data_IF_487170829517
#
_entry.id   IF_487170829517
#
_cell.length_a   1.000
_cell.length_b   1.000
_cell.length_c   1.000
_cell.angle_alpha   90.00
_cell.angle_beta   90.00
_cell.angle_gamma   90.00
#
_symmetry.space_group_name_H-M   'P 1'
#
loop_
_entity.id
_entity.type
_entity.pdbx_description
1 polymer ?
#
# COMPACT_ATOMS: atom_id res chain seq x y z
N UNK A 1 43.26 16.80 -48.84
CA UNK A 1 42.26 15.89 -49.28
C UNK A 1 41.77 14.61 -48.69
N UNK A 2 41.14 14.65 -47.58
CA UNK A 2 40.70 13.37 -46.64
C UNK A 2 39.27 14.03 -46.00
N UNK A 3 38.44 12.75 -46.36
CA UNK A 3 36.77 13.38 -45.75
C UNK A 3 36.63 12.52 -44.14
N UNK A 4 36.16 13.38 -43.40
CA UNK A 4 35.50 12.86 -42.36
C UNK A 4 34.16 12.23 -42.70
N UNK A 5 34.07 11.03 -41.99
CA UNK A 5 32.34 10.41 -42.51
C UNK A 5 31.67 10.61 -41.17
N UNK A 6 30.65 11.67 -40.68
CA UNK A 6 30.10 12.05 -39.53
C UNK A 6 29.07 10.37 -39.21
N UNK A 7 29.41 9.44 -38.50
CA UNK A 7 28.14 8.49 -38.04
C UNK A 7 27.29 8.81 -37.60
N UNK A 8 26.06 8.64 -37.99
CA UNK A 8 24.78 8.61 -37.20
C UNK A 8 24.79 7.51 -36.43
N UNK A 9 23.87 8.25 -34.90
CA UNK A 9 23.78 7.52 -34.19
C UNK A 9 22.01 7.78 -34.41
N UNK A 10 22.09 6.17 -34.24
CA UNK A 10 20.24 5.61 -34.25
C UNK A 10 19.98 5.88 -32.86
N UNK A 11 18.48 6.85 -33.01
CA UNK A 11 17.70 6.76 -31.78
C UNK A 11 16.32 5.84 -31.79
N UNK A 12 16.57 4.64 -31.25
CA UNK A 12 15.33 4.33 -30.95
C UNK A 12 14.24 4.33 -30.64
N UNK A 13 13.11 5.04 -31.07
CA UNK A 13 12.38 5.23 -30.69
C UNK A 13 11.10 4.24 -29.78
N UNK A 14 10.88 4.33 -28.69
CA UNK A 14 9.73 3.53 -27.67
C UNK A 14 8.38 3.73 -28.32
N UNK A 15 7.60 3.37 -29.41
CA UNK A 15 6.22 3.37 -29.30
C UNK A 15 5.16 2.81 -28.47
N UNK A 16 4.73 3.79 -27.27
CA UNK A 16 4.07 3.13 -26.64
C UNK A 16 2.37 3.05 -27.28
N UNK A 17 2.31 2.00 -27.65
CA UNK A 17 1.01 1.73 -27.42
C UNK A 17 -0.31 1.52 -27.01
N UNK A 18 -1.27 2.51 -27.04
CA UNK A 18 -2.33 3.05 -26.47
C UNK A 18 -3.88 2.06 -26.85
N UNK A 19 -4.37 0.99 -26.33
CA UNK A 19 -5.31 0.26 -26.39
C UNK A 19 -6.27 0.71 -26.05
N UNK A 20 -6.97 1.41 -26.32
CA UNK A 20 -8.47 1.48 -26.41
C UNK A 20 -9.54 0.58 -26.58
N UNK A 21 -10.03 0.20 -25.32
CA UNK A 21 -11.24 -0.95 -25.33
C UNK A 21 -12.76 0.30 -24.81
N UNK A 22 -13.47 0.09 -26.24
CA UNK A 22 -14.75 0.75 -25.89
C UNK A 22 -15.55 -0.31 -25.38
N UNK A 23 -16.53 -0.11 -23.96
CA UNK A 23 -17.00 -1.49 -23.65
C UNK A 23 -18.64 -0.67 -23.66
N UNK A 24 -19.27 -1.21 -24.74
CA UNK A 24 -20.90 -0.61 -24.50
C UNK A 24 -21.46 -1.57 -23.61
N UNK A 25 -22.58 -0.66 -23.02
CA UNK A 25 -23.07 -0.58 -21.97
C UNK A 25 -24.32 -0.62 -22.14
N UNK A 26 -24.95 -2.02 -22.47
CA UNK A 26 -26.62 -2.31 -22.31
C UNK A 26 -27.19 -2.52 -21.24
N UNK A 27 -28.19 -1.44 -21.13
CA UNK A 27 -29.07 -1.51 -19.69
C UNK A 27 -30.06 -2.75 -19.40
N UNK A 28 -29.89 -3.49 -18.69
CA UNK A 28 -31.25 -4.28 -18.64
C UNK A 28 -31.89 -3.81 -17.16
N UNK A 29 -32.67 -2.97 -16.97
CA UNK A 29 -33.71 -2.16 -15.97
C UNK A 29 -34.75 -4.08 -15.23
N UNK A 30 -34.27 -3.91 -13.97
CA UNK A 30 -34.82 -5.44 -13.32
C UNK A 30 -35.83 -4.72 -12.45
N UNK A 31 -37.33 -5.03 -12.41
CA UNK A 31 -38.12 -3.96 -11.52
C UNK A 31 -38.03 -5.03 -10.47
N UNK A 32 -38.02 -4.57 -8.99
CA UNK A 32 -38.37 -4.73 -7.56
C UNK A 32 -39.46 -5.14 -7.30
N UNK A 33 -39.86 -6.31 -6.65
CA UNK A 33 -40.98 -6.91 -6.41
C UNK A 33 -41.12 -6.66 -4.68
N UNK A 34 -42.01 -6.02 -4.33
CA UNK A 34 -42.18 -5.64 -2.27
C UNK A 34 -42.43 -7.38 -1.84
N UNK A 35 -41.57 -7.42 -0.99
CA UNK A 35 -42.42 -8.46 0.13
C UNK A 35 -43.54 -7.97 1.20
N UNK A 36 -44.26 -9.24 1.14
CA UNK A 36 -45.14 -9.32 2.20
C UNK A 36 -45.35 -9.31 3.76
N UNK A 37 -45.48 -8.36 4.70
CA UNK A 37 -45.63 -8.28 6.07
C UNK A 37 -46.49 -9.58 6.45
N UNK A 38 -46.16 -10.67 7.32
CA UNK A 38 -46.76 -11.40 8.26
C UNK A 38 -46.32 -10.92 9.32
N UNK A 39 -47.83 -10.55 9.94
CA UNK A 39 -48.32 -10.75 11.45
C UNK A 39 -47.45 -11.81 12.02
N UNK A 40 -46.87 -11.67 13.60
CA UNK A 40 -46.89 -12.66 14.32
C UNK A 40 -46.52 -11.92 15.46
N UNK A 41 -47.16 -12.49 16.63
CA UNK A 41 -47.84 -12.92 18.21
C UNK A 41 -47.07 -11.91 19.02
N UNK A 42 -47.16 -11.71 19.69
CA UNK A 42 -46.77 -11.02 20.72
C UNK A 42 -46.42 -12.30 21.99
N UNK A 43 -44.84 -11.77 22.51
CA UNK A 43 -44.41 -12.91 23.73
C UNK A 43 -44.48 -11.95 24.73
N UNK A 44 -44.37 -11.56 25.69
CA UNK A 44 -43.99 -10.56 26.59
C UNK A 44 -43.06 -11.13 27.19
N UNK A 45 -41.59 -10.14 26.69
CA UNK A 45 -40.77 -10.81 27.90
C UNK A 45 -40.28 -10.82 29.08
N UNK A 46 -39.92 -11.36 30.37
CA UNK A 46 -39.68 -11.33 31.51
C UNK A 46 -38.52 -10.22 31.52
N UNK A 47 -38.40 -9.17 32.89
CA UNK A 47 -37.68 -8.36 32.82
C UNK A 47 -36.09 -8.88 33.60
N UNK A 48 -35.32 -8.70 32.46
CA UNK A 48 -34.18 -8.96 33.58
C UNK A 48 -32.96 -7.93 33.79
N UNK A 49 -32.35 -7.23 34.76
CA UNK A 49 -31.67 -6.20 35.23
C UNK A 49 -30.65 -6.12 34.06
N UNK A 50 -31.34 -4.65 33.49
CA UNK A 50 -30.11 -4.18 31.95
C UNK A 50 -29.03 -3.89 32.72
N UNK A 51 -28.06 -4.66 32.87
CA UNK A 51 -26.58 -3.34 33.52
C UNK A 51 -26.49 -2.63 32.12
N UNK A 52 -26.65 -1.02 32.30
CA UNK A 52 -26.44 0.18 31.26
C UNK A 52 -24.87 -0.20 31.06
N UNK A 53 -24.42 -0.96 30.12
CA UNK A 53 -22.81 -0.66 29.54
C UNK A 53 -22.81 0.91 29.37
N UNK A 54 -22.18 1.44 29.90
CA UNK A 54 -22.23 3.22 29.81
C UNK A 54 -21.39 3.29 28.44
N UNK A 55 -21.52 3.89 27.41
CA UNK A 55 -20.93 3.94 26.43
C UNK A 55 -19.72 4.84 26.86
N UNK A 56 -18.65 4.62 26.44
CA UNK A 56 -17.47 5.49 26.87
C UNK A 56 -17.45 6.79 26.68
N UNK A 57 -16.77 7.23 27.56
CA UNK A 57 -17.17 8.58 27.34
C UNK A 57 -16.76 9.38 26.25
N UNK A 58 -16.97 10.15 25.77
CA UNK A 58 -16.66 9.99 24.35
C UNK A 58 -15.64 11.63 24.65
N UNK A 59 -14.27 11.03 24.26
CA UNK A 59 -12.87 11.42 24.65
C UNK A 59 -12.91 12.93 24.37
N UNK A 60 -12.59 13.57 24.95
CA UNK A 60 -12.11 15.18 24.57
C UNK A 60 -10.89 15.16 24.05
N UNK A 61 -10.17 14.42 23.72
CA UNK A 61 -8.79 14.51 22.78
C UNK A 61 -9.04 15.13 21.54
N UNK A 62 -7.70 15.85 21.36
CA UNK A 62 -7.37 16.73 20.18
C UNK A 62 -8.29 16.08 18.90
N UNK A 63 -8.90 16.78 18.15
CA UNK A 63 -9.50 16.43 16.56
C UNK A 63 -8.65 17.00 15.19
N UNK A 64 -7.51 17.24 15.37
CA UNK A 64 -6.62 17.17 14.18
C UNK A 64 -6.53 16.97 13.01
N UNK A 65 -6.82 17.75 11.64
CA UNK A 65 -6.36 17.84 10.38
C UNK A 65 -5.65 16.87 9.87
N UNK A 66 -5.18 16.39 9.69
CA UNK A 66 -3.99 15.47 8.99
C UNK A 66 -4.12 15.07 7.15
N UNK A 67 -3.31 16.08 6.52
CA UNK A 67 -3.10 15.28 5.67
C UNK A 67 -2.16 14.79 5.17
N UNK A 68 -1.55 13.34 4.46
CA UNK A 68 -0.31 12.73 4.29
C UNK A 68 -0.35 12.81 2.64
N UNK A 69 1.04 13.51 2.26
CA UNK A 69 1.51 13.60 0.69
C UNK A 69 2.17 12.64 0.54
N UNK A 70 2.62 11.89 -0.72
CA UNK A 70 3.42 11.01 -0.84
C UNK A 70 3.14 10.44 -2.47
N UNK A 71 3.90 9.77 -2.35
CA UNK A 71 4.02 8.68 -3.79
C UNK A 71 3.57 7.24 -3.64
N UNK A 72 3.82 6.22 -4.27
CA UNK A 72 3.54 4.92 -3.89
C UNK A 72 4.08 4.76 -2.84
N UNK A 73 5.27 5.18 -2.03
CA UNK A 73 5.11 4.80 -0.65
C UNK A 73 4.14 4.55 0.21
N UNK A 74 3.40 5.72 0.02
CA UNK A 74 2.96 6.63 0.95
C UNK A 74 0.85 5.99 0.92
N UNK A 75 0.79 6.02 -0.56
CA UNK A 75 -0.77 5.34 -1.33
C UNK A 75 -0.50 3.81 -0.92
N UNK A 76 -0.14 3.12 -0.78
CA UNK A 76 0.06 1.71 -0.76
C UNK A 76 -0.67 0.84 -2.11
N UNK A 77 -0.60 -0.19 -1.43
CA UNK A 77 -1.02 -1.37 -2.84
C UNK A 77 -2.51 -2.20 -2.41
N UNK A 78 -2.92 -3.06 -3.27
CA UNK A 78 -4.20 -3.69 -3.16
C UNK A 78 -3.88 -4.55 -1.52
N UNK A 79 -4.68 -4.74 -0.70
CA UNK A 79 -4.49 -5.35 0.34
C UNK A 79 -3.82 -4.87 1.53
N UNK A 80 -2.94 -3.60 1.30
CA UNK A 80 -2.50 -3.19 2.54
C UNK A 80 -3.05 -2.64 3.48
N UNK A 81 -2.44 -2.66 4.72
CA UNK A 81 -2.54 -1.84 5.95
C UNK A 81 -2.17 -0.13 5.35
N UNK A 82 -1.29 -0.43 5.14
CA UNK A 82 -0.56 0.87 4.91
C UNK A 82 -0.02 1.80 6.14
N UNK A 83 1.26 2.40 5.99
CA UNK A 83 2.33 3.04 7.08
C UNK A 83 0.74 4.23 7.83
N UNK A 84 -0.11 5.10 6.38
CA UNK A 84 -1.28 6.10 7.31
C UNK A 84 -1.99 4.83 8.45
N UNK A 85 -2.82 3.88 8.12
CA UNK A 85 -3.17 3.32 8.78
C UNK A 85 -2.54 3.10 10.09
N UNK A 86 -1.16 2.50 10.09
CA UNK A 86 -0.10 2.32 11.44
C UNK A 86 -0.19 3.03 12.07
N UNK A 87 0.25 5.07 11.25
CA UNK A 87 0.39 5.83 12.10
C UNK A 87 -1.09 6.53 12.81
N UNK A 88 -2.49 6.05 12.01
CA UNK A 88 -4.09 6.33 12.24
C UNK A 88 -4.10 5.89 13.70
N UNK A 89 -4.05 4.18 13.93
CA UNK A 89 -4.31 3.45 15.24
C UNK A 89 -3.14 3.51 16.22
N UNK A 90 -2.18 4.09 15.90
CA UNK A 90 -1.42 4.92 17.01
C UNK A 90 -1.84 5.82 17.60
N UNK A 91 -2.00 7.47 16.92
CA UNK A 91 -2.71 7.95 17.48
C UNK A 91 -4.24 7.78 17.64
N UNK A 92 -4.70 7.19 17.00
CA UNK A 92 -6.23 6.65 18.05
C UNK A 92 -5.57 5.75 19.41
N UNK A 93 -4.74 5.26 19.52
CA UNK A 93 -4.57 4.55 20.95
C UNK A 93 -4.35 5.42 21.79
N UNK A 94 -3.19 6.32 21.52
CA UNK A 94 -2.63 7.56 22.26
C UNK A 94 -4.22 8.51 22.93
N UNK A 95 -5.26 8.20 22.76
CA UNK A 95 -6.52 9.37 22.34
C UNK A 95 -6.73 10.30 21.43
N UNK A 96 -5.84 10.46 20.55
CA UNK A 96 -5.65 11.52 19.54
C UNK A 96 -6.64 11.19 18.89
N UNK A 97 -7.57 12.01 18.06
CA UNK A 97 -8.65 12.07 17.28
C UNK A 97 -8.61 12.16 16.04
N UNK A 98 -7.37 11.85 14.84
CA UNK A 98 -7.00 12.44 13.71
C UNK A 98 -8.30 12.98 12.55
N UNK A 99 -8.56 13.38 11.79
CA UNK A 99 -9.21 13.34 10.24
C UNK A 99 -8.36 13.56 9.79
N UNK A 100 -8.49 12.24 9.26
CA UNK A 100 -7.43 12.26 7.76
C UNK A 100 -8.55 13.17 6.66
N UNK A 101 -7.53 13.80 5.84
CA UNK A 101 -8.32 15.17 4.89
C UNK A 101 -6.91 14.90 3.72
N UNK A 102 -7.69 14.72 2.38
CA UNK A 102 -6.93 14.84 1.11
C UNK A 102 -8.10 14.44 -0.27
N UNK A 103 -7.34 14.59 -1.27
CA UNK A 103 -8.44 14.32 -2.33
C UNK A 103 -8.51 13.04 -2.88
N UNK A 104 -7.69 12.17 -2.51
CA UNK A 104 -7.91 10.79 -2.56
C UNK A 104 -7.96 10.17 -1.21
N UNK A 105 -8.31 8.39 -1.33
CA UNK A 105 -8.29 7.45 -0.74
C UNK A 105 -8.65 6.15 -1.25
N UNK A 106 -7.51 5.95 -2.09
CA UNK A 106 -7.47 4.59 -2.61
C UNK A 106 -6.02 3.79 -2.40
N UNK A 107 -6.04 3.00 -2.86
CA UNK A 107 -4.92 2.28 -2.85
C UNK A 107 -4.36 2.01 -4.78
N UNK A 108 -2.97 1.71 -4.95
CA UNK A 108 -2.97 1.35 -6.63
C UNK A 108 -3.04 -0.43 -6.26
N UNK A 109 -4.09 -0.43 -7.46
CA UNK A 109 -3.89 -2.03 -7.57
C UNK A 109 -2.56 -2.60 -8.63
N UNK A 110 -2.01 -3.30 -7.93
CA UNK A 110 -0.18 -3.42 -8.13
C UNK A 110 -0.55 -5.08 -9.10
N UNK A 111 -1.42 -5.58 -9.28
CA UNK A 111 -1.42 -6.62 -10.01
C UNK A 111 -2.42 -6.46 -11.83
N UNK A 112 -3.43 -5.41 -11.47
CA UNK A 112 -3.95 -4.97 -13.05
C UNK A 112 -3.63 -3.70 -13.45
N UNK A 113 -2.30 -2.60 -12.40
CA UNK A 113 -1.61 -2.13 -12.85
C UNK A 113 -2.62 -0.55 -12.69
N UNK A 114 -3.67 -0.17 -12.16
CA UNK A 114 -4.66 0.60 -12.01
C UNK A 114 -4.66 1.44 -10.94
N UNK A 115 -4.99 2.85 -10.68
CA UNK A 115 -5.62 3.25 -9.37
C UNK A 115 -7.20 2.90 -8.82
N UNK A 116 -7.43 3.39 -8.29
CA UNK A 116 -8.57 3.55 -7.31
C UNK A 116 -9.16 2.35 -6.91
N UNK A 117 -8.30 1.30 -6.27
CA UNK A 117 -8.48 0.16 -5.66
C UNK A 117 -9.15 1.01 -4.06
N UNK A 118 -9.90 -0.18 -3.33
CA UNK A 118 -10.43 -0.15 -2.52
C UNK A 118 -10.07 -1.15 -1.23
N UNK A 119 -9.61 -2.11 -1.66
CA UNK A 119 -8.93 -2.97 -0.80
C UNK A 119 -8.08 -3.24 0.18
N UNK A 120 -8.53 -1.57 0.88
CA UNK A 120 -7.44 -1.90 1.89
C UNK A 120 -7.58 -2.89 2.56
N UNK A 121 -6.98 -3.28 3.49
CA UNK A 121 -6.61 -4.40 4.87
C UNK A 121 -7.58 -4.40 5.96
N UNK A 122 -8.35 -2.99 6.65
CA UNK A 122 -8.76 -2.43 7.13
C UNK A 122 -10.38 -1.95 6.57
N UNK A 123 -11.03 -2.30 5.81
CA UNK A 123 -12.16 -1.08 5.24
C UNK A 123 -12.91 0.07 6.36
N UNK A 124 -12.67 -0.09 7.45
CA UNK A 124 -13.30 1.20 7.96
C UNK A 124 -12.39 1.74 8.50
N UNK A 125 -10.83 2.04 8.18
CA UNK A 125 -9.86 3.22 7.69
C UNK A 125 -10.18 4.12 7.00
N UNK A 126 -10.02 5.64 8.28
CA UNK A 126 -10.00 7.01 7.35
C UNK A 126 -9.21 7.10 6.24
N UNK A 127 -9.25 6.98 5.32
CA UNK A 127 -7.79 6.64 4.17
C UNK A 127 -7.71 7.98 3.43
N UNK A 128 -8.06 8.82 3.99
CA UNK A 128 -8.51 10.18 2.73
C UNK A 128 -6.79 11.24 2.96
N UNK A 129 -6.42 11.15 1.94
CA UNK A 129 -5.07 11.22 1.72
C UNK A 129 -4.38 12.44 0.89
N UNK A 130 -3.35 12.39 0.40
CA UNK A 130 -2.75 13.05 -0.88
C UNK A 130 -1.77 12.63 -1.49
N UNK A 131 -1.94 11.17 -1.72
CA UNK A 131 -1.00 10.03 -2.37
C UNK A 131 -1.42 9.03 -3.56
N UNK A 132 -0.27 9.43 -4.33
CA UNK A 132 -0.48 8.69 -5.74
C UNK A 132 0.66 7.90 -6.34
N UNK A 133 0.52 7.19 -6.62
CA UNK A 133 2.11 5.90 -7.30
C UNK A 133 2.61 7.15 -8.73
N UNK A 134 3.60 6.89 -8.35
CA UNK A 134 4.61 7.57 -9.27
C UNK A 134 4.62 9.71 -8.71
N UNK A 135 3.64 9.74 -7.85
CA UNK A 135 3.91 11.39 -6.97
C UNK A 135 5.04 11.82 -7.17
N UNK A 136 5.74 13.07 -7.84
CA UNK A 136 6.87 13.83 -7.94
C UNK A 136 6.81 15.33 -6.97
N UNK A 137 7.65 15.54 -6.35
CA UNK A 137 7.53 16.36 -5.63
C UNK A 137 7.44 17.83 -6.55
N UNK A 138 8.68 18.05 -7.82
CA UNK A 138 8.50 18.79 -8.91
C UNK A 138 6.85 19.18 -9.49
N UNK A 139 6.20 18.52 -9.28
CA UNK A 139 4.35 18.52 -9.61
C UNK A 139 3.79 18.81 -8.86
N UNK A 140 3.79 18.34 -7.74
CA UNK A 140 3.37 18.70 -6.21
C UNK A 140 3.16 19.97 -5.43
N UNK A 141 4.24 20.60 -6.12
CA UNK A 141 4.43 22.20 -5.30
C UNK A 141 3.59 22.55 -6.58
N UNK A 142 2.83 22.46 -7.51
CA UNK A 142 2.27 23.49 -8.03
C UNK A 142 0.87 23.41 -7.97
N UNK A 143 0.20 22.56 -6.92
CA UNK A 143 -1.00 22.06 -6.66
C UNK A 143 -0.95 22.04 -5.19
N UNK A 144 -0.15 22.04 -4.44
CA UNK A 144 -0.45 21.47 -2.99
C UNK A 144 -0.87 22.67 -1.99
N UNK A 145 -0.68 24.32 -3.07
CA UNK A 145 -1.63 25.45 -2.49
C UNK A 145 -3.01 24.88 -2.63
N UNK A 146 -3.33 24.92 -3.71
CA UNK A 146 -4.86 24.73 -3.88
C UNK A 146 -5.21 23.12 -2.61
N UNK A 147 -4.93 22.42 -2.77
CA UNK A 147 -5.16 21.47 -1.89
C UNK A 147 -5.33 21.95 -0.63
N UNK A 148 -4.18 22.16 0.07
CA UNK A 148 -4.22 22.97 1.35
C UNK A 148 -5.41 24.14 1.63
N UNK A 149 -5.55 24.56 0.67
CA UNK A 149 -6.78 25.70 0.89
C UNK A 149 -8.46 24.87 0.98
N UNK A 150 -8.36 23.81 0.11
CA UNK A 150 -9.60 23.16 0.20
C UNK A 150 -9.44 22.29 1.73
N UNK A 151 -8.78 21.23 1.73
CA UNK A 151 -8.66 20.23 2.60
C UNK A 151 -8.33 21.07 4.19
N UNK A 152 -8.00 22.28 4.57
CA UNK A 152 -7.88 22.98 5.16
C UNK A 152 -6.73 22.01 6.66
N UNK A 153 -5.93 21.46 6.22
CA UNK A 153 -5.18 20.59 7.29
C UNK A 153 -4.09 21.44 8.64
N UNK A 154 -4.39 20.80 9.33
CA UNK A 154 -3.43 21.72 10.29
C UNK A 154 -1.85 21.00 10.70
N UNK A 155 -2.17 19.75 9.83
CA UNK A 155 -0.80 19.19 9.97
C UNK A 155 -0.32 18.66 8.32
N UNK A 156 0.27 18.97 7.96
CA UNK A 156 0.78 17.76 6.25
C UNK A 156 2.35 17.28 6.64
N UNK A 157 1.98 15.82 6.26
CA UNK A 157 3.17 15.28 6.73
C UNK A 157 3.62 14.66 5.02
N UNK A 158 4.64 14.57 4.91
CA UNK A 158 4.84 14.79 3.39
C UNK A 158 6.15 13.64 3.21
N UNK A 159 5.95 12.64 2.72
CA UNK A 159 7.09 11.70 1.59
C UNK A 159 7.11 11.94 0.41
N UNK A 160 7.97 12.57 -0.30
CA UNK A 160 7.99 12.60 -1.65
C UNK A 160 9.66 13.18 -1.82
N UNK A 161 10.18 12.80 -3.33
CA UNK A 161 11.05 12.94 -4.04
C UNK A 161 11.67 11.59 -4.38
N UNK A 162 11.57 10.73 -3.68
CA UNK A 162 12.36 9.72 -4.54
C UNK A 162 12.08 9.40 -6.12
N UNK A 163 10.70 9.77 -6.71
CA UNK A 163 10.26 9.55 -8.08
C UNK A 163 11.31 10.90 -8.60
N UNK A 164 11.34 11.99 -8.41
CA UNK A 164 12.06 12.93 -8.69
C UNK A 164 13.57 12.39 -8.96
N UNK A 165 13.82 11.82 -7.84
CA UNK A 165 15.55 11.45 -8.10
C UNK A 165 15.71 10.21 -9.18
N UNK A 166 14.57 9.64 -9.12
CA UNK A 166 14.77 8.11 -9.72
C UNK A 166 14.42 8.20 -11.34
N UNK A 167 13.24 8.98 -11.56
CA UNK A 167 12.68 8.89 -13.05
C UNK A 167 13.05 10.40 -13.84
N UNK A 168 13.20 11.31 -13.11
CA UNK A 168 13.82 12.35 -13.50
C UNK A 168 15.44 13.12 -13.22
N UNK A 169 15.90 12.17 -12.41
CA UNK A 169 17.17 12.47 -12.62
C UNK A 169 17.76 14.00 -11.83
N UNK A 170 16.67 14.60 -10.90
CA UNK A 170 17.14 16.22 -10.65
C UNK A 170 18.37 16.11 -9.87
N UNK A 171 19.04 16.91 -9.92
CA UNK A 171 20.09 17.45 -9.18
C UNK A 171 19.75 18.27 -8.02
N UNK A 172 20.23 18.31 -6.95
CA UNK A 172 20.16 18.83 -5.36
C UNK A 172 19.75 20.58 -5.75
N UNK A 173 20.00 21.28 -6.19
CA UNK A 173 19.50 22.69 -6.89
C UNK A 173 18.00 22.55 -7.12
N UNK A 174 17.74 21.73 -7.77
CA UNK A 174 16.43 21.46 -8.38
C UNK A 174 15.19 20.86 -7.10
N UNK A 175 15.71 20.01 -6.31
CA UNK A 175 15.08 19.70 -5.08
C UNK A 175 15.11 20.49 -4.20
N UNK A 176 16.13 21.25 -3.91
CA UNK A 176 16.15 22.37 -2.99
C UNK A 176 14.75 23.35 -3.75
N UNK A 177 15.41 23.94 -4.55
CA UNK A 177 13.83 25.17 -5.54
C UNK A 177 13.02 24.81 -5.29
N UNK A 178 12.29 23.11 -5.89
CA UNK A 178 10.84 22.40 -5.01
C UNK A 178 10.48 22.27 -3.87
N UNK A 179 11.47 21.74 -3.49
CA UNK A 179 10.85 21.46 -1.64
C UNK A 179 10.57 22.86 -1.41
N UNK A 180 11.61 24.19 -1.61
CA UNK A 180 11.14 25.62 -0.80
C UNK A 180 9.92 26.26 -1.67
N UNK A 181 9.45 25.92 -2.86
CA UNK A 181 8.61 26.23 -3.42
C UNK A 181 7.23 25.64 -2.99
N UNK A 182 7.29 24.15 -2.65
CA UNK A 182 5.86 23.21 -1.80
C UNK A 182 5.60 24.07 -0.84
N UNK A 183 6.45 24.20 -0.05
CA UNK A 183 6.41 24.71 1.89
C UNK A 183 5.58 26.56 1.32
N UNK A 184 6.16 27.35 0.07
CA UNK A 184 5.91 28.61 0.29
C UNK A 184 4.89 28.47 0.06
N UNK A 185 3.87 27.48 -1.23
CA UNK A 185 2.59 27.48 -1.23
C UNK A 185 1.72 26.79 -0.37
N UNK A 186 2.20 26.18 0.21
CA UNK A 186 1.36 25.07 1.48
C UNK A 186 1.39 26.46 2.43
N UNK A 187 2.05 26.78 3.14
CA UNK A 187 2.01 28.43 3.90
C UNK A 187 1.75 29.50 3.22
N UNK A 188 0.90 29.59 1.98
CA UNK A 188 0.41 30.75 1.40
C UNK A 188 -1.14 30.18 1.61
N UNK A 189 -1.99 29.27 1.44
CA UNK A 189 -2.72 28.84 1.36
C UNK A 189 -3.33 28.81 3.05
N UNK A 190 -2.35 28.31 4.07
CA UNK A 190 -2.37 27.98 5.17
C UNK A 190 -1.04 28.54 6.28
N UNK A 191 -0.69 30.01 6.58
CA UNK A 191 0.29 30.63 7.44
C UNK A 191 0.58 29.46 8.61
N UNK A 192 0.07 29.20 9.39
CA UNK A 192 0.21 28.52 10.11
C UNK A 192 0.08 26.52 10.24
N UNK A 193 0.14 26.40 9.24
CA UNK A 193 0.28 25.00 8.91
C UNK A 193 1.72 24.31 9.69
N UNK A 194 1.58 23.16 10.35
CA UNK A 194 3.01 22.87 11.04
C UNK A 194 2.85 21.56 9.92
N UNK A 195 4.42 21.52 9.20
CA UNK A 195 5.01 20.37 8.29
C UNK A 195 5.99 19.52 8.94
N UNK A 196 5.74 18.18 8.35
CA UNK A 196 6.79 16.89 8.59
C UNK A 196 7.25 16.42 7.42
N UNK A 197 8.53 16.76 6.97
CA UNK A 197 9.08 16.02 5.82
C UNK A 197 9.57 14.46 6.57
N UNK A 198 9.25 13.57 5.99
CA UNK A 198 9.93 12.46 5.67
C UNK A 198 10.97 12.61 5.26
N UNK A 199 12.51 11.80 5.87
CA UNK A 199 12.93 11.74 4.63
C UNK A 199 12.82 10.36 3.44
N UNK A 200 13.69 10.64 2.55
CA UNK A 200 13.20 9.31 1.91
C UNK A 200 14.28 7.49 2.01
N UNK A 201 13.68 6.32 2.21
CA UNK A 201 14.00 5.43 3.41
C UNK A 201 14.43 4.83 2.43
N UNK A 202 15.35 3.71 3.09
CA UNK A 202 15.99 3.01 2.14
C UNK A 202 15.10 2.05 1.01
N UNK A 203 15.64 1.78 0.05
CA UNK A 203 15.63 1.20 -1.14
C UNK A 203 16.61 0.43 -1.82
N UNK A 204 16.30 -0.38 -3.11
CA UNK A 204 17.22 -1.46 -3.56
C UNK A 204 17.70 -0.91 -4.65
N UNK A 205 17.39 0.55 -5.09
CA UNK A 205 18.09 1.14 -6.03
C UNK A 205 19.77 1.95 -5.13
N UNK A 206 19.15 1.84 -4.10
CA UNK A 206 20.75 2.59 -3.44
C UNK A 206 21.71 1.45 -3.09
N UNK A 207 21.54 0.78 -3.80
CA UNK A 207 22.69 -0.30 -4.14
C UNK A 207 23.53 0.32 -4.90
N UNK A 208 23.40 1.57 -5.90
CA UNK A 208 24.24 2.22 -6.80
C UNK A 208 24.82 2.98 -6.01
N UNK A 209 25.88 3.32 -6.28
CA UNK A 209 26.49 4.53 -5.30
C UNK A 209 26.26 5.69 -5.79
N UNK A 210 25.77 6.19 -6.92
CA UNK A 210 25.43 7.28 -7.33
C UNK A 210 24.03 7.73 -7.13
N UNK A 211 23.50 6.82 -7.16
CA UNK A 211 21.78 7.18 -6.77
C UNK A 211 21.55 7.17 -5.21
N UNK A 212 22.22 6.69 -4.53
CA UNK A 212 22.85 6.36 -2.83
C UNK A 212 23.34 7.89 -2.82
N UNK A 213 24.26 8.30 -3.15
CA UNK A 213 24.22 9.67 -3.11
C UNK A 213 23.51 10.94 -3.41
N UNK A 214 22.84 10.80 -4.14
CA UNK A 214 21.90 11.48 -4.51
C UNK A 214 20.71 11.60 -3.63
N UNK A 215 19.79 10.38 -3.34
CA UNK A 215 19.33 10.31 -1.73
C UNK A 215 19.75 10.80 -1.11
N UNK A 216 20.90 10.60 -0.63
CA UNK A 216 21.44 11.02 0.89
C UNK A 216 21.74 13.00 0.65
N UNK A 217 21.98 13.28 -0.31
CA UNK A 217 22.04 13.97 -0.94
C UNK A 217 20.32 15.48 -0.37
N UNK A 218 20.03 14.58 -1.33
CA UNK A 218 18.37 14.94 -0.89
C UNK A 218 18.07 14.99 0.54
N UNK A 219 18.31 13.99 1.48
CA UNK A 219 17.80 14.23 2.61
C UNK A 219 18.76 14.82 3.69
N UNK A 220 19.57 15.64 3.47
CA UNK A 220 20.54 16.71 3.72
C UNK A 220 19.98 17.46 3.33
N UNK A 221 19.44 17.75 2.39
CA UNK A 221 18.67 19.31 1.63
C UNK A 221 17.24 19.38 2.13
N UNK A 222 16.22 18.20 2.85
CA UNK A 222 15.01 18.50 3.56
C UNK A 222 15.50 18.85 4.76
N UNK A 223 16.76 18.54 5.62
CA UNK A 223 16.64 18.34 7.14
C UNK A 223 17.31 19.96 6.85
N UNK A 224 17.97 20.36 5.72
CA UNK A 224 18.54 22.01 5.79
C UNK A 224 17.36 23.11 5.59
N UNK A 225 16.40 22.84 4.74
CA UNK A 225 15.71 23.08 4.62
C UNK A 225 14.85 23.69 5.66
N UNK A 226 14.22 22.30 6.04
CA UNK A 226 13.72 22.38 7.60
C UNK A 226 13.98 23.62 8.56
N UNK A 227 15.26 23.15 8.32
CA UNK A 227 16.27 24.17 9.25
C UNK A 227 16.17 25.64 9.54
N UNK A 228 16.15 25.51 8.12
CA UNK A 228 16.06 27.33 7.25
C UNK A 228 14.96 27.66 8.02
N UNK A 229 13.87 27.27 7.25
CA UNK A 229 12.52 27.30 6.66
C UNK A 229 11.47 27.53 8.13
N UNK A 230 12.01 27.14 9.24
CA UNK A 230 10.89 26.53 10.20
C UNK A 230 10.98 28.10 10.84
N UNK A 231 9.64 28.27 11.04
CA UNK A 231 9.28 29.33 11.97
C UNK A 231 8.34 29.28 13.10
N UNK A 232 8.32 30.19 14.41
CA UNK A 232 6.99 30.04 15.15
C UNK A 232 6.01 29.87 14.80
N UNK A 233 5.52 30.08 13.70
CA UNK A 233 4.15 30.19 13.46
C UNK A 233 3.62 29.07 12.56
N UNK A 234 4.93 28.43 11.69
CA UNK A 234 4.76 27.26 10.83
C UNK A 234 5.77 26.69 11.22
N UNK A 235 6.01 25.95 12.11
CA UNK A 235 6.99 25.01 12.65
C UNK A 235 7.43 23.67 11.55
N UNK A 236 8.71 23.35 10.55
CA UNK A 236 9.03 22.30 9.78
C UNK A 236 9.65 21.39 11.00
N UNK A 237 9.13 20.32 10.71
CA UNK A 237 10.29 18.80 11.32
C UNK A 237 10.39 18.14 10.53
N UNK A 238 11.35 17.08 10.90
CA UNK A 238 11.67 16.32 9.80
C UNK A 238 11.68 14.42 10.53
N UNK A 239 10.95 13.77 9.81
CA UNK A 239 10.88 12.61 10.12
C UNK A 239 12.17 11.74 9.78
N UNK A 240 12.45 10.73 10.56
CA UNK A 240 13.91 9.90 10.20
C UNK A 240 12.96 9.09 8.99
N UNK A 241 14.17 8.68 8.06
CA UNK A 241 14.04 7.82 6.90
C UNK A 241 13.93 6.29 7.20
N UNK A 242 12.71 6.29 8.22
CA UNK A 242 12.68 4.56 8.60
C UNK A 242 13.99 3.95 9.14
N UNK A 243 14.38 4.31 9.70
CA UNK A 243 16.09 4.34 10.50
C UNK A 243 15.66 2.32 10.81
N UNK A 244 16.54 1.68 10.50
CA UNK A 244 16.28 0.19 10.45
C UNK A 244 15.67 -0.50 9.51
N UNK A 245 14.94 0.17 8.32
CA UNK A 245 14.30 -0.48 7.48
C UNK A 245 15.47 -1.32 6.87
N UNK A 246 15.25 -2.80 6.98
CA UNK A 246 15.70 -3.78 6.26
C UNK A 246 15.27 -4.08 4.76
N UNK A 247 15.65 -3.38 3.81
CA UNK A 247 15.85 -3.51 2.42
C UNK A 247 15.12 -5.19 2.05
N UNK A 248 15.83 -5.98 2.81
CA UNK A 248 15.48 -7.57 2.18
C UNK A 248 14.19 -7.84 2.55
N UNK A 249 14.03 -7.66 3.93
CA UNK A 249 12.63 -7.65 4.93
C UNK A 249 11.75 -7.49 5.45
N UNK A 250 11.83 -5.88 4.88
CA UNK A 250 10.41 -4.67 5.45
C UNK A 250 10.37 -4.46 3.87
N UNK A 251 10.41 -4.78 2.78
CA UNK A 251 10.62 -4.58 1.87
C UNK A 251 9.59 -5.66 0.85
N UNK A 252 8.42 -5.49 0.06
CA UNK A 252 8.16 -6.54 -0.58
C UNK A 252 8.60 -6.51 -2.23
N UNK A 253 8.85 -6.05 -2.42
CA UNK A 253 9.76 -5.42 -4.05
C UNK A 253 11.06 -5.08 -4.00
N UNK A 254 11.72 -4.54 -2.88
CA UNK A 254 12.64 -3.97 -2.28
C UNK A 254 12.78 -2.16 -2.35
N UNK A 255 11.59 -2.17 -2.92
CA UNK A 255 11.06 -0.36 -2.75
C UNK A 255 9.62 0.43 -1.76
N UNK A 256 9.02 -0.71 -1.90
CA UNK A 256 7.54 -0.40 -1.32
C UNK A 256 7.76 -1.38 0.44
N UNK A 257 7.07 -0.64 1.01
CA UNK A 257 7.13 -1.40 2.12
C UNK A 257 5.78 -2.46 2.47
N UNK A 258 6.21 -3.48 2.98
CA UNK A 258 5.33 -4.78 3.64
C UNK A 258 5.43 -4.41 5.26
N UNK A 259 4.50 -5.12 6.12
CA UNK A 259 3.86 -4.67 7.13
C UNK A 259 4.78 -4.25 7.67
N UNK A 260 6.10 -5.04 8.38
CA UNK A 260 7.03 -4.25 8.77
C UNK A 260 7.58 -3.11 8.54
N UNK A 261 7.85 -2.92 7.39
CA UNK A 261 8.12 -1.52 6.80
C UNK A 261 7.40 0.12 7.12
N UNK A 262 5.90 -0.94 7.07
CA UNK A 262 5.15 0.35 7.23
C UNK A 262 4.92 0.78 8.44
N UNK A 263 4.83 0.00 9.62
CA UNK A 263 5.82 0.52 10.71
C UNK A 263 6.90 1.31 11.08
N UNK A 264 7.67 1.39 10.58
CA UNK A 264 8.97 1.98 10.78
C UNK A 264 8.94 3.24 10.43
N UNK A 265 7.88 3.29 9.09
CA UNK A 265 7.86 4.72 8.48
C UNK A 265 6.55 5.48 9.18
N UNK A 266 5.87 5.20 10.06
CA UNK A 266 4.52 4.98 10.85
C UNK A 266 5.50 5.90 12.27
N UNK A 267 6.23 4.93 12.60
CA UNK A 267 6.96 5.10 14.10
C UNK A 267 7.95 6.28 13.78
N UNK A 268 8.37 6.60 12.36
CA UNK A 268 9.42 7.92 12.44
C UNK A 268 8.44 9.19 12.23
N UNK A 269 7.29 9.57 11.85
CA UNK A 269 5.92 10.34 11.82
C UNK A 269 5.74 10.58 13.15
N UNK A 270 4.94 9.72 13.75
CA UNK A 270 4.85 9.31 15.35
C UNK A 270 5.27 10.35 16.35
N UNK A 271 7.20 9.66 16.42
CA UNK A 271 7.89 10.15 17.28
C UNK A 271 8.06 11.74 17.16
N UNK A 272 7.86 12.06 16.00
CA UNK A 272 8.27 13.96 15.43
C UNK A 272 6.68 14.41 15.90
N UNK A 273 5.80 13.52 15.70
CA UNK A 273 4.45 14.28 16.24
C UNK A 273 4.47 14.35 17.74
N UNK A 274 4.63 13.61 18.18
CA UNK A 274 4.83 13.38 19.50
C UNK A 274 6.14 14.62 20.38
N UNK A 275 7.49 14.29 19.77
CA UNK A 275 8.28 15.34 20.18
C UNK A 275 8.58 16.64 19.87
N UNK A 276 7.55 16.81 18.82
CA UNK A 276 7.82 18.35 18.38
C UNK A 276 6.64 18.98 18.55
N UNK A 277 5.42 18.59 18.27
CA UNK A 277 3.97 19.37 18.38
C UNK A 277 3.49 18.70 19.26
N UNK A 278 3.73 17.59 20.65
CA UNK A 278 3.09 16.98 21.41
C UNK A 278 1.56 16.54 21.55
N UNK A 279 1.61 16.03 19.74
CA UNK A 279 0.90 15.15 19.55
C UNK A 279 0.81 13.51 19.57
N UNK A 280 0.10 13.09 20.48
CA UNK A 280 0.14 11.53 20.93
C UNK A 280 1.23 11.29 21.72
N UNK A 281 2.02 10.05 21.54
CA UNK A 281 3.08 9.63 22.26
C UNK A 281 4.40 9.06 20.95
N UNK A 282 5.68 8.78 21.63
CA UNK A 282 6.52 7.98 20.61
C UNK A 282 5.78 6.81 20.31
N UNK A 283 6.27 6.29 19.25
CA UNK A 283 5.91 4.84 18.95
C UNK A 283 6.44 3.64 19.90
N UNK A 284 5.93 2.88 20.24
CA UNK A 284 6.01 1.65 21.47
C UNK A 284 7.51 1.12 20.57
N UNK A 285 8.73 0.76 21.77
CA UNK A 285 9.74 -0.23 21.21
C UNK A 285 9.71 -1.77 22.27
N UNK A 286 10.18 -2.54 21.63
CA UNK A 286 10.72 -2.95 19.92
C UNK A 286 9.47 -3.24 19.37
N UNK A 287 9.43 -2.85 18.52
CA UNK A 287 8.44 -2.95 17.06
C UNK A 287 7.73 -4.41 16.84
N UNK A 288 6.51 -4.28 16.99
CA UNK A 288 6.08 -5.82 16.98
C UNK A 288 6.66 -6.18 15.02
N UNK A 289 6.84 -7.92 15.13
CA UNK A 289 6.98 -8.27 13.93
C UNK A 289 5.73 -9.05 13.70
N UNK A 290 5.00 -8.27 11.90
CA UNK A 290 3.93 -8.33 11.48
C UNK A 290 4.07 -9.65 10.26
N UNK A 291 3.09 -10.74 10.31
CA UNK A 291 3.05 -11.30 8.41
C UNK A 291 3.24 -10.39 7.92
N UNK A 292 3.62 -10.48 6.58
CA UNK A 292 4.37 -9.73 5.44
C UNK A 292 3.23 -9.47 4.36
N UNK A 293 3.01 -11.57 4.05
CA UNK A 293 2.36 -11.76 2.73
C UNK A 293 1.01 -10.72 2.95
N UNK A 294 0.54 -11.88 1.30
CA UNK A 294 -1.41 -11.55 1.68
C UNK A 294 -2.16 -11.97 2.63
N UNK A 295 -2.42 -11.02 3.25
CA UNK A 295 -3.42 -11.30 4.34
C UNK A 295 -5.00 -12.29 4.04
N UNK A 296 -5.63 -12.61 3.09
CA UNK A 296 -6.61 -13.15 2.38
C UNK A 296 -6.16 -14.11 2.03
N UNK A 297 -6.05 -15.47 2.57
CA UNK A 297 -5.85 -16.81 2.32
C UNK A 297 -6.78 -17.50 0.73
N UNK A 298 -6.22 -17.76 0.06
CA UNK A 298 -6.48 -18.33 -1.39
C UNK A 298 -7.90 -19.83 -0.59
N UNK A 299 -8.95 -19.51 -1.09
CA UNK A 299 -9.95 -21.13 -0.66
C UNK A 299 -9.83 -21.85 -2.14
N UNK A 300 -8.91 -22.66 -1.59
CA UNK A 300 -8.68 -23.74 -2.83
C UNK A 300 -9.90 -24.64 -3.34
N UNK A 301 -10.45 -24.70 -4.47
CA UNK A 301 -11.08 -25.79 -4.96
C UNK A 301 -10.01 -27.01 -6.18
N UNK A 302 -10.25 -27.83 -6.11
CA UNK A 302 -9.73 -28.79 -6.94
C UNK A 302 -10.90 -30.38 -7.65
N UNK A 303 -10.82 -30.35 -8.75
CA UNK A 303 -11.58 -30.84 -9.45
C UNK A 303 -11.25 -32.08 -10.42
N UNK A 304 -11.02 -32.57 -10.84
CA UNK A 304 -10.85 -33.47 -12.18
C UNK A 304 -10.98 -32.72 -13.36
N UNK A 305 -9.87 -33.00 -14.11
CA UNK A 305 -10.19 -32.40 -15.53
C UNK A 305 -10.97 -33.25 -16.39
N UNK A 306 -11.63 -32.91 -17.86
CA UNK A 306 -12.08 -33.86 -18.47
C UNK A 306 -10.84 -34.54 -19.47
N UNK A 307 -9.86 -34.23 -19.36
CA UNK A 307 -8.33 -34.82 -20.01
C UNK A 307 -7.90 -35.70 -18.63
N UNK A 308 -7.53 -36.63 -19.43
CA UNK A 308 -6.75 -37.48 -18.59
C UNK A 308 -5.45 -37.55 -17.95
N UNK A 309 -4.85 -37.79 -16.98
CA UNK A 309 -4.02 -37.19 -15.82
C UNK A 309 -3.66 -35.78 -15.89
N UNK A 310 -5.53 -35.05 -15.58
CA UNK A 310 -4.92 -33.26 -15.41
C UNK A 310 -5.90 -33.47 -14.45
N UNK A 311 -5.66 -32.64 -13.27
CA UNK A 311 -6.59 -31.75 -12.59
C UNK A 311 -6.74 -30.20 -12.18
N UNK A 312 -8.03 -30.09 -12.20
CA UNK A 312 -8.07 -27.89 -12.58
C UNK A 312 -8.10 -27.72 -10.88
N UNK A 313 -7.25 -26.50 -10.61
CA UNK A 313 -7.36 -26.10 -9.67
C UNK A 313 -8.09 -24.56 -9.60
N UNK A 314 -8.87 -24.27 -8.74
CA UNK A 314 -9.63 -22.67 -8.77
C UNK A 314 -9.63 -22.13 -7.26
N UNK A 315 -9.33 -20.93 -7.21
CA UNK A 315 -9.18 -20.27 -6.16
C UNK A 315 -9.60 -18.65 -6.08
N UNK A 316 -10.32 -18.11 -5.52
CA UNK A 316 -10.14 -16.38 -5.71
C UNK A 316 -9.07 -15.76 -5.26
N UNK A 317 -8.56 -14.79 -5.99
CA UNK A 317 -7.47 -14.11 -6.00
C UNK A 317 -7.61 -13.01 -4.88
N UNK A 318 -6.69 -12.98 -4.10
CA UNK A 318 -5.83 -12.81 -2.99
C UNK A 318 -6.05 -11.35 -3.37
N UNK A 319 -6.17 -9.84 -2.66
CA UNK A 319 -6.16 -8.59 -3.05
C UNK A 319 -4.28 -8.32 -3.25
N UNK A 320 -3.62 -7.68 -3.60
CA UNK A 320 -2.34 -7.46 -3.70
C UNK A 320 -1.73 -8.60 -3.94
N UNK A 321 -1.90 -9.67 -4.64
CA UNK A 321 -1.21 -10.81 -4.50
C UNK A 321 -0.83 -10.93 -6.31
N UNK A 322 0.56 -10.97 -6.54
CA UNK A 322 1.19 -10.70 -7.73
C UNK A 322 1.35 -12.52 -8.69
N UNK A 323 1.26 -12.84 -7.28
CA UNK A 323 2.05 -14.45 -8.12
C UNK A 323 1.43 -15.74 -7.05
N UNK A 324 1.29 -16.67 -7.37
CA UNK A 324 0.80 -17.32 -6.83
C UNK A 324 1.87 -18.90 -6.49
N UNK A 325 2.53 -19.78 -5.42
CA UNK A 325 2.79 -21.02 -5.37
C UNK A 325 2.12 -22.17 -5.52
N UNK A 326 2.49 -23.61 -5.85
CA UNK A 326 0.89 -24.38 -5.98
C UNK A 326 2.17 -25.61 -5.20
N UNK A 327 1.49 -26.04 -4.58
CA UNK A 327 2.04 -27.34 -3.43
C UNK A 327 1.79 -28.04 -4.00
N UNK A 328 2.07 -29.62 -3.79
CA UNK A 328 1.50 -30.60 -4.37
C UNK A 328 1.94 -31.83 -3.69
N UNK A 329 1.55 -33.41 -3.17
CA UNK A 329 1.48 -34.47 -2.59
C UNK A 329 0.66 -35.09 -3.49
N UNK A 330 1.20 -36.26 -3.50
CA UNK A 330 1.07 -37.57 -3.65
C UNK A 330 0.58 -38.68 -2.77
N UNK A 331 -0.81 -38.54 -2.54
CA UNK A 331 -1.31 -39.52 -1.40
C UNK A 331 -1.46 -41.07 -1.17
N UNK A 332 -1.85 -41.48 -2.54
CA UNK A 332 -1.73 -42.85 -2.86
C UNK A 332 -0.54 -43.66 -2.74
N UNK A 333 0.53 -42.83 -3.10
CA UNK A 333 2.15 -42.96 -2.63
C UNK A 333 2.73 -42.82 -1.52
N UNK A 334 1.86 -41.87 -0.59
CA UNK A 334 2.06 -42.20 1.10
C UNK A 334 3.09 -41.08 1.12
N UNK A 335 2.96 -39.87 0.51
CA UNK A 335 3.71 -38.64 0.26
C UNK A 335 3.21 -37.96 1.84
N UNK A 336 4.17 -37.61 3.01
CA UNK A 336 3.74 -36.95 4.28
C UNK A 336 3.46 -35.23 4.18
N UNK A 337 4.79 -35.19 2.89
CA UNK A 337 4.57 -33.27 2.64
C UNK A 337 4.42 -33.09 1.47
N UNK A 338 4.34 -31.46 1.67
CA UNK A 338 3.57 -31.07 0.22
C UNK A 338 5.54 -30.70 0.00
N UNK A 339 5.21 -30.91 -1.45
CA UNK A 339 6.36 -30.38 -2.63
C UNK A 339 5.97 -29.27 -3.32
N UNK A 340 6.33 -27.92 -3.37
CA UNK A 340 6.03 -26.68 -3.95
C UNK A 340 6.65 -26.72 -5.58
N UNK A 341 5.93 -26.43 -6.25
CA UNK A 341 6.43 -26.24 -8.14
C UNK A 341 7.49 -25.49 -7.93
N UNK A 342 7.95 -25.51 -8.75
CA UNK A 342 9.48 -24.78 -9.45
C UNK A 342 9.19 -23.42 -9.49
N UNK A 343 8.46 -22.98 -9.98
CA UNK A 343 8.02 -21.95 -10.80
C UNK A 343 6.42 -21.24 -9.99
N UNK A 344 6.45 -20.25 -9.41
CA UNK A 344 5.46 -19.00 -9.32
C UNK A 344 4.29 -18.85 -10.42
N UNK A 345 2.59 -18.90 -10.55
CA UNK A 345 2.44 -18.84 -11.28
C UNK A 345 1.82 -17.77 -11.07
N UNK A 346 1.60 -16.42 -12.20
CA UNK A 346 0.97 -15.23 -12.66
C UNK A 346 -0.35 -15.15 -12.02
N UNK A 347 -1.12 -14.02 -11.21
CA UNK A 347 -2.44 -13.96 -10.97
C UNK A 347 -3.39 -14.09 -11.79
N UNK A 348 -3.25 -13.86 -13.03
CA UNK A 348 -4.19 -14.21 -14.05
C UNK A 348 -4.27 -15.46 -14.44
N UNK A 349 -3.77 -16.02 -14.08
CA UNK A 349 -3.10 -18.12 -14.36
C UNK A 349 -4.41 -18.71 -13.24
N UNK A 350 -5.06 -18.14 -12.70
CA UNK A 350 -6.45 -18.75 -12.10
C UNK A 350 -7.66 -19.11 -13.04
N UNK A 351 -8.52 -20.07 -13.34
CA UNK A 351 -8.01 -21.77 -13.06
C UNK A 351 -6.30 -21.82 -13.61
N UNK A 352 -6.15 -22.78 -12.76
CA UNK A 352 -4.78 -23.46 -13.35
C UNK A 352 -5.08 -25.17 -13.44
N UNK A 353 -4.18 -25.67 -14.27
CA UNK A 353 -4.22 -26.86 -14.40
C UNK A 353 -3.17 -27.92 -14.59
N UNK A 354 -3.04 -28.25 -13.35
CA UNK A 354 -2.23 -29.73 -12.91
C UNK A 354 -1.77 -30.46 -14.16
N UNK A 355 -0.86 -31.24 -14.81
CA UNK A 355 -0.61 -32.13 -15.54
C UNK A 355 0.18 -33.14 -15.19
N UNK A 356 0.34 -33.98 -15.86
CA UNK A 356 1.25 -35.07 -15.72
C UNK A 356 1.04 -35.85 -14.21
N UNK A 357 -0.14 -36.19 -14.18
CA UNK A 357 -0.41 -37.04 -13.10
C UNK A 357 -0.93 -38.39 -13.46
N UNK A 358 -0.77 -39.50 -12.33
CA UNK A 358 -0.79 -40.72 -12.26
C UNK A 358 -2.42 -41.07 -12.78
N UNK A 359 -3.24 -41.63 -13.81
CA UNK A 359 -4.53 -42.18 -13.61
C UNK A 359 -4.67 -42.58 -12.94
N UNK A 360 -6.00 -42.66 -11.61
CA UNK A 360 -6.20 -43.13 -10.66
C UNK A 360 -6.03 -43.13 -9.49
N UNK A 361 -4.33 -42.37 -8.73
CA UNK A 361 -3.76 -41.49 -8.45
C UNK A 361 -4.47 -40.74 -7.29
N UNK A 362 -4.46 -40.38 -6.28
CA UNK A 362 -5.15 -38.94 -5.35
C UNK A 362 -3.79 -38.60 -4.89
N UNK A 363 -4.18 -36.85 -5.28
CA UNK A 363 -3.50 -36.18 -4.90
C UNK A 363 -3.82 -35.08 -4.18
N UNK A 364 -2.91 -34.39 -3.27
CA UNK A 364 -3.79 -33.26 -2.50
C UNK A 364 -2.58 -31.81 -2.59
N UNK A 365 -3.53 -31.00 -3.04
CA UNK A 365 -3.12 -29.87 -3.39
C UNK A 365 -2.85 -28.59 -2.51
N UNK A 366 -2.06 -27.62 -1.94
CA UNK A 366 -2.86 -26.31 -1.48
C UNK A 366 -1.32 -24.97 -2.48
N UNK A 367 -2.42 -24.06 -2.41
CA UNK A 367 -1.96 -22.62 -2.79
C UNK A 367 -1.99 -21.25 -1.98
N UNK A 368 -0.29 -21.12 -2.23
CA UNK A 368 -0.29 -19.80 -1.37
C UNK A 368 0.49 -18.75 -2.53
N UNK A 369 -0.60 -17.45 -2.16
CA UNK A 369 -0.36 -16.16 -2.42
C UNK A 369 0.68 -15.53 -2.35
N UNK A 370 1.57 -14.44 -3.20
CA UNK A 370 2.30 -13.95 -2.87
C UNK A 370 2.65 -12.74 -3.38
N UNK A 371 3.15 -11.45 -2.73
CA UNK A 371 3.22 -10.01 -3.07
C UNK A 371 4.54 -9.89 -3.14
N UNK A 372 5.17 -9.21 -4.39
CA UNK A 372 6.71 -9.63 -4.76
C UNK A 372 7.14 -10.89 -3.96
N UNK A 373 8.23 -10.42 -2.54
CA UNK A 373 9.07 -11.66 -1.89
C UNK A 373 7.90 -12.22 -0.38
N UNK A 374 7.15 -11.71 -0.36
CA UNK A 374 6.75 -11.72 0.93
C UNK A 374 5.17 -12.48 0.45
N UNK A 375 5.15 -13.77 1.18
CA UNK A 375 3.94 -15.01 0.88
C UNK A 375 3.07 -15.07 1.97
N UNK A 376 1.96 -15.05 1.77
CA UNK A 376 0.82 -15.40 2.71
C UNK A 376 0.77 -16.52 3.71
N UNK A 377 -0.51 -16.89 4.06
CA UNK A 377 -0.72 -17.78 4.49
C UNK A 377 -1.24 -19.26 3.41
N UNK A 378 -1.01 -20.52 3.62
CA UNK A 378 -1.50 -21.53 2.59
C UNK A 378 -2.92 -21.48 2.72
N UNK A 379 -3.72 -21.72 1.53
CA UNK A 379 -5.09 -22.17 1.14
C UNK A 379 -5.35 -23.25 2.35
N UNK A 380 -6.70 -23.72 2.36
CA UNK A 380 -6.80 -25.15 2.72
C UNK A 380 -6.54 -26.02 1.78
N UNK A 381 -6.36 -27.48 2.17
CA UNK A 381 -5.45 -28.56 1.38
C UNK A 381 -6.69 -29.35 0.74
N UNK A 382 -7.18 -29.24 -1.02
CA UNK A 382 -7.75 -30.25 -1.17
C UNK A 382 -6.91 -30.92 -2.21
N UNK A 383 -8.20 -31.97 -2.34
CA UNK A 383 -7.47 -33.53 -3.12
C UNK A 383 -8.51 -34.10 -4.14
N UNK A 384 -7.65 -34.46 -5.52
CA UNK A 384 -8.76 -35.25 -6.60
C UNK A 384 -7.75 -36.51 -6.73
N UNK A 385 -8.92 -37.44 -6.92
CA UNK A 385 -8.30 -38.55 -7.50
C UNK A 385 -7.94 -38.23 -9.25
N UNK A 386 -6.71 -38.50 -10.18
CA UNK A 386 -7.04 -38.24 -11.26
C UNK A 386 -7.39 -38.88 -12.81
N UNK A 387 -8.32 -38.73 -13.38
CA UNK A 387 -8.90 -39.36 -14.38
C UNK A 387 -8.04 -40.11 -15.20
#
# INVERSE_FOLDING_TARGET
MSSARCGRRDAAAITAVAVAVAVAVTGCQVAAARPAQSRTARHRPLSSPSTVVQAPARSSGPRPRIMIVGDSITQGSSGDYTWQYRLYEHLLADGVRPRMVGPYGWLYNNVANVQKDHSYADPNFQHANDAAWGMALFREKDVIGRKVATYRPDYLLVLLGLNDLFWFGFGQPVMAANLASFIAAARAARPHIRIVFGLIPPDIHQRKPAFAASVAGFNKTIASTAKRLSTKASPIAVAPDGSGINVAADLWDGTHPNANGEIRIAAGFADVLASRFHLGHAYPTPYPILPTGPLVHPKLTVRPSHTARQAVLSWKLAPGAGSYFIYIKDVTHGDTTFTRLPFPLPAAKDPWTAGLLTSGDTYSFKVQACKGVDCGAFSNPASVTAP
#
